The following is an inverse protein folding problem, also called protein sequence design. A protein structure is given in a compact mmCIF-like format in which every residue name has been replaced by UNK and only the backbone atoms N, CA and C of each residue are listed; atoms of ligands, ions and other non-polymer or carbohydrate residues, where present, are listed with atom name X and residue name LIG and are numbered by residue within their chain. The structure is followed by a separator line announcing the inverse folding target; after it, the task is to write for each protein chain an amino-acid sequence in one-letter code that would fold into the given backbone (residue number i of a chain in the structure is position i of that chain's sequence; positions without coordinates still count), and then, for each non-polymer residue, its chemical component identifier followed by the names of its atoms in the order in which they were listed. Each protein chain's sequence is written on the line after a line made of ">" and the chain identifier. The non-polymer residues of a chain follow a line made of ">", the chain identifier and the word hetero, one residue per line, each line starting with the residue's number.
data_IF_926476536090
#
_entry.id   IF_926476536090
#
_cell.length_a   1.000
_cell.length_b   1.000
_cell.length_c   1.000
_cell.angle_alpha   90.00
_cell.angle_beta   90.00
_cell.angle_gamma   90.00
#
_symmetry.space_group_name_H-M   'P 1'
#
loop_
_entity.id
_entity.type
_entity.pdbx_description
1 polymer ?
#
# COMPACT_ATOMS: atom_id res chain seq x y z
N UNK A 1 -38.66 -0.73 -20.97
CA UNK A 1 -37.73 0.71 -21.20
C UNK A 1 -37.82 1.34 -19.94
N UNK A 2 -36.39 1.83 -19.32
CA UNK A 2 -36.14 2.34 -18.40
C UNK A 2 -36.38 4.11 -18.84
N UNK A 3 -37.27 4.62 -18.04
CA UNK A 3 -37.05 5.99 -18.04
C UNK A 3 -36.25 6.73 -17.03
N UNK A 4 -35.98 8.50 -17.79
CA UNK A 4 -34.96 8.96 -17.03
C UNK A 4 -36.11 9.36 -15.99
N UNK A 5 -37.13 9.49 -15.82
CA UNK A 5 -38.19 9.91 -14.68
C UNK A 5 -37.31 8.73 -13.53
N UNK A 6 -37.82 7.50 -13.77
CA UNK A 6 -37.77 5.95 -13.25
C UNK A 6 -36.25 6.69 -12.76
N UNK A 7 -35.03 6.14 -13.51
CA UNK A 7 -33.79 6.18 -12.77
C UNK A 7 -33.27 7.91 -12.07
N UNK A 8 -34.35 8.85 -12.00
CA UNK A 8 -34.31 10.02 -10.47
C UNK A 8 -34.69 9.62 -9.42
N UNK A 9 -35.86 8.76 -9.74
CA UNK A 9 -36.80 8.51 -8.50
C UNK A 9 -35.73 7.04 -8.19
N UNK A 10 -35.24 6.46 -8.41
CA UNK A 10 -34.64 5.19 -7.85
C UNK A 10 -32.95 5.87 -7.33
N UNK A 11 -32.45 7.07 -8.27
CA UNK A 11 -31.59 7.50 -7.60
C UNK A 11 -32.01 8.27 -6.17
N UNK A 12 -32.44 8.91 -6.13
CA UNK A 12 -33.11 9.70 -4.88
C UNK A 12 -33.11 8.75 -3.98
N UNK A 13 -34.19 7.52 -4.04
CA UNK A 13 -34.35 6.35 -2.85
C UNK A 13 -33.54 5.65 -2.51
N UNK A 14 -33.10 5.03 -3.50
CA UNK A 14 -32.63 3.85 -3.09
C UNK A 14 -30.68 4.23 -3.63
N UNK A 15 -30.23 4.75 -4.18
CA UNK A 15 -28.65 5.30 -4.86
C UNK A 15 -28.02 6.09 -3.81
N UNK A 16 -28.60 7.02 -3.26
CA UNK A 16 -28.39 8.34 -2.73
C UNK A 16 -28.09 7.87 -1.13
N UNK A 17 -28.87 6.84 -0.38
CA UNK A 17 -28.78 6.29 1.14
C UNK A 17 -27.67 5.28 0.90
N UNK A 18 -27.91 4.69 -0.05
CA UNK A 18 -26.37 3.43 -0.18
C UNK A 18 -25.48 4.25 -0.40
N UNK A 19 -25.08 5.15 -1.33
CA UNK A 19 -23.80 6.34 -1.13
C UNK A 19 -23.30 6.50 0.26
N UNK A 20 -24.38 7.25 0.81
CA UNK A 20 -24.14 7.97 1.97
C UNK A 20 -23.44 7.17 3.12
N UNK A 21 -24.01 5.48 3.36
CA UNK A 21 -23.59 4.51 3.88
C UNK A 21 -22.50 4.14 4.06
N UNK A 22 -22.16 4.22 2.39
CA UNK A 22 -20.87 3.62 2.07
C UNK A 22 -20.06 4.55 2.72
N UNK A 23 -19.73 6.14 2.27
CA UNK A 23 -18.92 7.16 2.24
C UNK A 23 -19.02 7.01 4.13
N UNK A 24 -20.03 6.82 4.77
CA UNK A 24 -20.57 6.99 6.40
C UNK A 24 -18.98 5.86 6.80
N UNK A 25 -19.04 4.68 6.38
CA UNK A 25 -18.12 3.07 6.47
C UNK A 25 -17.26 3.93 6.15
N UNK A 26 -16.30 4.20 5.14
CA UNK A 26 -15.58 4.38 4.50
C UNK A 26 -14.34 5.30 5.30
N UNK A 27 -15.50 6.69 5.69
CA UNK A 27 -15.01 7.25 6.98
C UNK A 27 -14.47 6.98 8.05
N UNK A 28 -15.57 6.01 8.83
CA UNK A 28 -15.36 5.59 10.11
C UNK A 28 -14.25 4.41 10.12
N UNK A 29 -13.69 3.83 8.49
CA UNK A 29 -12.40 2.74 8.53
C UNK A 29 -11.14 3.43 8.58
N UNK A 30 -11.38 4.56 7.54
CA UNK A 30 -10.25 5.09 7.69
C UNK A 30 -9.70 6.35 8.82
N UNK A 31 -10.91 6.66 9.63
CA UNK A 31 -10.49 7.16 11.02
C UNK A 31 -10.03 6.06 12.08
N UNK A 32 -10.72 4.94 12.09
CA UNK A 32 -10.38 3.66 12.98
C UNK A 32 -8.74 3.37 12.42
N UNK A 33 -8.58 2.79 11.39
CA UNK A 33 -7.34 2.14 10.70
C UNK A 33 -5.77 3.50 11.10
N UNK A 34 -6.20 4.28 10.59
CA UNK A 34 -5.00 5.79 10.87
C UNK A 34 -5.35 6.72 12.14
N UNK A 35 -5.74 6.59 13.19
CA UNK A 35 -6.02 6.94 14.43
C UNK A 35 -4.60 7.14 15.19
N UNK A 36 -4.07 5.82 14.73
CA UNK A 36 -2.87 5.95 15.65
C UNK A 36 -1.83 6.96 15.30
N UNK A 37 -1.63 7.31 13.56
CA UNK A 37 -0.70 8.15 12.77
C UNK A 37 -1.73 9.58 12.74
N UNK A 38 -2.31 9.60 14.04
CA UNK A 38 -3.43 10.96 13.21
C UNK A 38 -2.79 12.43 13.62
N UNK A 39 -0.89 12.14 14.36
CA UNK A 39 -0.22 13.81 13.98
C UNK A 39 0.37 13.44 12.73
N UNK A 40 0.25 12.99 11.72
CA UNK A 40 1.30 13.12 10.62
C UNK A 40 0.18 14.02 10.02
N UNK A 41 0.60 14.99 8.76
CA UNK A 41 -0.23 15.93 8.02
C UNK A 41 -0.74 14.92 7.39
N UNK A 42 -0.27 14.48 6.34
CA UNK A 42 -1.05 13.15 5.84
C UNK A 42 -1.97 12.59 6.02
N UNK A 43 -2.17 12.00 6.94
CA UNK A 43 -3.04 11.09 7.81
C UNK A 43 -4.24 12.28 8.16
N UNK A 44 -3.60 13.61 8.43
CA UNK A 44 -4.73 14.54 8.88
C UNK A 44 -5.61 14.99 7.55
N UNK A 45 -4.94 14.93 6.11
CA UNK A 45 -5.65 15.25 5.14
C UNK A 45 -6.47 14.27 4.45
N UNK A 46 -6.20 12.75 4.58
CA UNK A 46 -6.79 11.03 4.46
C UNK A 46 -7.68 11.85 5.44
N UNK A 47 -7.99 11.88 6.31
CA UNK A 47 -9.46 12.09 7.09
C UNK A 47 -10.26 13.32 6.72
N UNK A 48 -9.82 14.52 6.55
CA UNK A 48 -10.47 15.72 6.18
C UNK A 48 -11.08 15.12 4.73
N UNK A 49 -10.35 14.63 3.81
CA UNK A 49 -11.07 14.60 2.16
C UNK A 49 -12.34 13.67 2.46
N UNK A 50 -12.12 12.03 2.90
CA UNK A 50 -13.14 11.47 3.77
C UNK A 50 -14.01 12.08 4.68
N UNK A 51 -14.10 13.23 5.35
CA UNK A 51 -14.72 13.35 6.27
C UNK A 51 -15.65 14.67 4.84
N UNK A 52 -15.15 15.56 4.22
CA UNK A 52 -15.59 16.34 3.64
C UNK A 52 -16.34 15.62 2.68
N UNK A 53 -16.13 14.36 1.68
CA UNK A 53 -17.44 13.22 1.24
C UNK A 53 -18.36 13.46 1.90
N UNK A 54 -18.62 12.67 2.94
CA UNK A 54 -19.07 12.36 3.91
C UNK A 54 -20.32 13.36 3.95
N UNK A 55 -19.68 14.52 4.59
CA UNK A 55 -20.07 15.73 5.48
C UNK A 55 -21.38 16.48 3.63
N UNK A 56 -20.69 16.46 3.06
CA UNK A 56 -21.40 17.16 1.76
C UNK A 56 -22.35 16.37 1.61
N UNK A 57 -22.34 15.12 1.62
CA UNK A 57 -23.81 13.95 1.18
C UNK A 57 -25.15 14.69 2.54
N UNK A 58 -24.63 14.49 3.47
CA UNK A 58 -25.25 14.58 4.78
C UNK A 58 -26.15 15.58 4.68
N UNK A 59 -25.21 16.78 4.12
CA UNK A 59 -26.10 18.39 3.86
C UNK A 59 -26.54 18.95 2.67
N UNK A 60 -26.37 17.86 1.61
CA UNK A 60 -27.65 18.07 0.31
C UNK A 60 -28.37 16.71 -0.06
N UNK A 61 -29.88 17.03 0.47
CA UNK A 61 -30.77 15.80 0.42
C UNK A 61 -31.84 16.13 -1.01
N UNK A 62 -32.31 17.60 -0.64
CA UNK A 62 -33.25 17.78 -1.89
C UNK A 62 -33.61 18.13 -3.19
N UNK A 63 -32.40 18.83 -4.15
CA UNK A 63 -32.03 19.25 -5.11
C UNK A 63 -31.31 18.18 -6.00
N UNK A 64 -31.77 18.51 -7.60
CA UNK A 64 -30.99 17.26 -8.65
C UNK A 64 -30.07 17.78 -8.38
N UNK A 65 -29.46 19.11 -8.65
CA UNK A 65 -28.15 19.91 -9.32
C UNK A 65 -26.96 19.67 -8.12
N UNK A 66 -27.43 19.87 -6.99
CA UNK A 66 -27.28 19.91 -5.73
C UNK A 66 -26.62 18.26 -5.30
N UNK A 67 -27.53 16.98 -6.11
CA UNK A 67 -27.18 16.06 -5.33
C UNK A 67 -26.06 15.29 -6.50
N UNK A 68 -26.00 16.25 -7.88
CA UNK A 68 -24.65 15.66 -8.91
C UNK A 68 -23.53 15.80 -8.26
N UNK A 69 -23.51 17.59 -7.67
CA UNK A 69 -22.05 17.98 -6.89
C UNK A 69 -21.60 17.65 -6.17
N UNK A 70 -22.82 16.98 -5.26
CA UNK A 70 -22.47 16.28 -3.96
C UNK A 70 -22.01 14.55 -4.46
N UNK A 71 -22.17 14.10 -5.25
CA UNK A 71 -21.41 12.88 -6.04
C UNK A 71 -20.50 13.14 -6.24
N UNK A 72 -20.30 14.10 -7.38
CA UNK A 72 -18.65 14.67 -7.96
C UNK A 72 -17.91 14.77 -6.68
N UNK A 73 -18.06 15.51 -5.91
CA UNK A 73 -17.62 16.25 -4.71
C UNK A 73 -16.52 14.86 -3.72
N UNK A 74 -17.87 14.27 -3.70
CA UNK A 74 -17.57 12.61 -3.04
C UNK A 74 -16.96 12.06 -3.70
N UNK A 75 -16.97 11.84 -4.96
CA UNK A 75 -16.19 10.46 -5.89
C UNK A 75 -14.44 11.29 -5.85
N UNK A 76 -14.28 12.32 -5.89
CA UNK A 76 -13.80 12.91 -5.88
C UNK A 76 -12.87 13.16 -4.31
N UNK A 77 -13.24 13.36 -3.31
CA UNK A 77 -12.37 12.68 -2.01
C UNK A 77 -12.56 11.63 -1.79
N UNK A 78 -13.04 10.31 -2.45
CA UNK A 78 -13.13 9.08 -2.47
C UNK A 78 -11.90 8.78 -3.26
N UNK A 79 -11.69 8.46 -4.10
CA UNK A 79 -10.43 8.89 -4.91
C UNK A 79 -9.18 9.17 -4.29
N UNK A 80 -9.29 10.83 -3.71
CA UNK A 80 -8.31 11.50 -2.70
C UNK A 80 -7.89 10.29 -1.64
N UNK A 81 -8.77 9.59 -1.18
CA UNK A 81 -8.33 8.81 -0.27
C UNK A 81 -7.21 7.65 -0.62
N UNK A 82 -7.53 7.01 -1.69
CA UNK A 82 -6.75 6.38 -1.89
C UNK A 82 -5.51 6.75 -2.37
N UNK A 83 -5.00 8.22 -3.45
CA UNK A 83 -4.48 8.58 -3.43
C UNK A 83 -3.46 9.06 -2.04
N UNK A 84 -3.82 9.65 -1.21
CA UNK A 84 -3.15 10.13 0.50
C UNK A 84 -2.41 8.69 0.69
N UNK A 85 -3.83 7.50 0.87
CA UNK A 85 -2.85 6.45 1.05
C UNK A 85 -1.54 5.68 0.66
N UNK A 86 -1.31 5.78 -0.57
CA UNK A 86 -0.25 5.76 -1.85
C UNK A 86 0.25 6.27 -1.12
N UNK A 87 0.57 7.54 -1.05
CA UNK A 87 1.69 8.50 -0.73
C UNK A 87 2.34 8.12 0.87
N UNK A 88 1.23 7.91 1.64
CA UNK A 88 1.98 7.66 3.13
C UNK A 88 2.58 6.30 2.88
N UNK A 89 2.30 5.48 2.04
CA UNK A 89 2.64 3.90 1.93
C UNK A 89 4.54 3.94 1.07
N UNK A 90 4.31 5.24 0.22
CA UNK A 90 5.05 5.23 -0.91
C UNK A 90 6.10 6.43 -0.04
N UNK A 91 5.94 6.78 1.22
CA UNK A 91 6.69 8.15 1.66
C UNK A 91 7.27 6.73 3.04
N UNK A 92 6.81 5.79 3.79
CA UNK A 92 7.48 4.95 4.87
C UNK A 92 8.64 4.07 3.76
N UNK A 93 8.36 3.95 2.41
CA UNK A 93 9.10 3.05 1.86
C UNK A 93 10.48 3.70 1.04
N UNK A 94 9.99 5.16 1.09
CA UNK A 94 11.47 6.02 0.49
C UNK A 94 12.39 6.43 1.69
N UNK A 95 11.71 6.57 2.90
CA UNK A 95 12.32 6.81 3.75
C UNK A 95 13.66 5.08 4.59
N UNK A 96 12.52 3.63 4.29
CA UNK A 96 13.66 2.71 4.23
C UNK A 96 14.62 2.15 2.88
N UNK A 97 14.10 2.65 1.76
CA UNK A 97 14.69 2.14 0.52
C UNK A 97 14.84 3.36 -0.23
N UNK A 98 16.17 3.96 -0.58
CA UNK A 98 16.61 5.05 -0.80
C UNK A 98 16.61 4.85 -2.87
N UNK A 99 15.45 4.50 -3.19
CA UNK A 99 15.00 3.98 -4.51
C UNK A 99 14.68 5.27 -4.94
N UNK A 100 15.52 5.87 -6.06
CA UNK A 100 15.04 7.14 -7.08
C UNK A 100 13.76 7.07 -7.60
N UNK A 101 13.46 5.97 -8.55
CA UNK A 101 12.12 5.59 -8.94
C UNK A 101 11.07 5.91 -7.57
N UNK A 102 11.08 5.19 -6.71
CA UNK A 102 9.72 5.41 -5.48
C UNK A 102 9.81 6.87 -4.86
N UNK A 103 10.81 7.67 -5.32
CA UNK A 103 10.55 9.26 -4.23
C UNK A 103 9.92 9.54 -5.88
N UNK A 104 10.35 9.96 -6.91
CA UNK A 104 9.57 10.34 -8.57
C UNK A 104 8.32 9.86 -8.31
N UNK A 105 8.08 9.39 -8.03
CA UNK A 105 6.16 8.23 -8.18
C UNK A 105 5.46 9.04 -6.98
N UNK A 106 6.43 8.90 -5.09
CA UNK A 106 5.83 9.50 -4.45
C UNK A 106 5.67 10.77 -4.45
N UNK A 107 6.43 11.97 -5.47
CA UNK A 107 5.85 13.27 -6.08
C UNK A 107 5.12 13.48 -6.77
N UNK A 108 5.00 12.51 -7.44
CA UNK A 108 3.70 12.73 -8.87
C UNK A 108 2.33 12.42 -8.19
N UNK A 109 2.62 11.39 -6.51
CA UNK A 109 1.41 11.25 -6.43
C UNK A 109 0.63 12.22 -5.22
N UNK A 110 1.89 12.88 -4.77
CA UNK A 110 1.89 14.59 -4.06
C UNK A 110 1.06 15.46 -4.87
N UNK A 111 1.58 15.51 -6.24
CA UNK A 111 1.31 16.33 -7.09
C UNK A 111 -0.79 16.55 -7.26
N UNK A 112 -1.01 14.30 -7.38
CA UNK A 112 -2.22 14.44 -7.81
C UNK A 112 -3.10 14.63 -6.44
N UNK A 113 -2.72 14.24 -5.34
CA UNK A 113 -3.10 15.19 -4.19
C UNK A 113 -3.61 16.49 -4.19
N UNK A 114 -3.32 17.24 -4.67
CA UNK A 114 -2.99 18.73 -4.44
C UNK A 114 -4.02 19.09 -5.70
N UNK A 115 -3.81 18.37 -6.75
CA UNK A 115 -4.67 18.58 -7.86
C UNK A 115 -6.24 18.04 -7.16
N UNK A 116 -6.66 16.58 -6.94
CA UNK A 116 -7.59 16.32 -6.38
C UNK A 116 -8.40 17.60 -5.32
N UNK A 117 -7.75 17.99 -4.44
CA UNK A 117 -8.05 19.37 -3.39
C UNK A 117 -8.33 20.55 -4.20
N UNK A 118 -7.51 20.52 -5.13
CA UNK A 118 -8.28 21.80 -6.03
C UNK A 118 -9.12 21.58 -6.97
N UNK A 119 -10.02 20.70 -7.39
CA UNK A 119 -10.42 20.01 -7.98
C UNK A 119 -12.07 19.90 -6.90
N UNK A 120 -11.84 19.34 -5.97
CA UNK A 120 -12.87 19.18 -4.93
C UNK A 120 -13.46 21.27 -4.54
N UNK A 121 -11.92 21.61 -4.38
CA UNK A 121 -12.38 23.12 -4.04
C UNK A 121 -13.28 24.12 -5.10
N UNK A 122 -12.80 23.93 -6.14
CA UNK A 122 -13.13 24.36 -7.93
C UNK A 122 -14.92 23.78 -7.94
N UNK A 123 -15.17 22.52 -7.33
CA UNK A 123 -16.58 22.30 -7.35
C UNK A 123 -17.59 22.66 -6.05
N UNK A 124 -16.79 22.95 -4.58
CA UNK A 124 -17.43 23.87 -3.99
C UNK A 124 -17.55 24.92 -4.10
N UNK A 125 -16.95 26.11 -5.22
CA UNK A 125 -16.94 27.07 -5.67
C UNK A 125 -17.97 27.29 -6.68
N UNK A 126 -18.51 26.41 -7.59
CA UNK A 126 -19.30 25.98 -8.06
C UNK A 126 -19.01 26.96 -9.86
N UNK A 127 -17.21 26.94 -9.96
CA UNK A 127 -16.39 27.48 -10.98
C UNK A 127 -16.46 26.22 -12.20
N UNK A 128 -17.65 25.51 -12.10
CA UNK A 128 -17.65 24.35 -12.56
C UNK A 128 -18.41 24.28 -13.96
N UNK A 129 -19.32 25.63 -13.97
CA UNK A 129 -20.49 26.04 -15.42
C UNK A 129 -18.91 26.32 -16.43
N UNK A 130 -17.74 26.15 -16.60
CA UNK A 130 -16.72 25.56 -17.77
C UNK A 130 -16.53 24.49 -17.89
N UNK A 131 -17.35 23.75 -19.17
CA UNK A 131 -16.95 22.63 -19.65
C UNK A 131 -15.61 21.76 -19.74
N UNK A 132 -14.53 23.06 -19.78
CA UNK A 132 -13.34 22.45 -19.89
C UNK A 132 -13.28 21.95 -18.43
N UNK A 133 -13.40 22.40 -17.27
CA UNK A 133 -12.83 21.89 -15.31
C UNK A 133 -13.59 20.94 -15.84
N UNK A 134 -14.94 20.44 -16.16
CA UNK A 134 -15.63 19.12 -15.87
C UNK A 134 -14.87 18.17 -16.41
N UNK A 135 -14.11 18.46 -17.95
CA UNK A 135 -13.15 17.22 -18.66
C UNK A 135 -11.97 17.27 -17.94
N UNK A 136 -11.77 18.07 -17.16
CA UNK A 136 -10.17 17.78 -16.42
C UNK A 136 -9.95 17.39 -15.77
N UNK A 137 -11.31 17.41 -14.68
CA UNK A 137 -11.47 16.36 -13.53
C UNK A 137 -11.58 14.88 -13.93
N UNK A 138 -12.30 14.92 -14.74
CA UNK A 138 -13.02 13.26 -15.28
C UNK A 138 -11.77 12.81 -15.96
N UNK A 139 -10.72 13.20 -16.75
CA UNK A 139 -9.47 12.84 -17.19
C UNK A 139 -8.19 13.17 -16.11
N UNK A 140 -8.33 13.51 -14.64
CA UNK A 140 -7.56 13.88 -13.80
C UNK A 140 -8.18 12.58 -12.95
N UNK A 141 -9.19 12.07 -12.85
CA UNK A 141 -9.89 10.71 -12.30
C UNK A 141 -9.05 9.55 -12.58
N UNK A 142 -9.65 9.23 -13.88
CA UNK A 142 -9.01 7.61 -14.27
C UNK A 142 -7.39 8.27 -14.67
N UNK A 143 -7.16 9.19 -14.77
CA UNK A 143 -5.19 9.04 -14.86
C UNK A 143 -4.95 8.83 -13.65
N UNK A 144 -5.54 9.49 -12.50
CA UNK A 144 -5.03 9.17 -10.79
C UNK A 144 -5.11 7.52 -10.27
N UNK A 145 -6.17 7.07 -10.91
CA UNK A 145 -6.89 5.71 -10.25
C UNK A 145 -5.64 4.46 -11.33
N UNK A 146 -5.46 5.44 -12.71
CA UNK A 146 -4.87 4.06 -13.19
C UNK A 146 -3.33 4.08 -11.93
N UNK A 147 -2.86 5.47 -11.96
CA UNK A 147 -1.61 5.79 -11.39
C UNK A 147 -1.39 5.20 -10.44
N UNK A 148 -2.33 5.28 -9.05
CA UNK A 148 -2.47 4.30 -8.11
C UNK A 148 -2.68 2.83 -8.37
N UNK A 149 -3.01 2.18 -9.25
CA UNK A 149 -2.98 0.51 -9.59
C UNK A 149 -1.33 0.41 -9.86
N UNK A 150 -1.02 1.42 -11.29
CA UNK A 150 0.45 0.80 -11.36
C UNK A 150 1.35 1.38 -10.35
N UNK A 151 1.35 2.11 -9.50
CA UNK A 151 2.11 2.54 -8.13
C UNK A 151 2.11 1.48 -7.29
N UNK A 152 1.03 0.99 -6.77
CA UNK A 152 0.88 0.21 -5.76
C UNK A 152 1.50 -0.98 -6.25
N UNK A 153 1.19 -1.64 -7.57
CA UNK A 153 1.45 -2.80 -7.86
C UNK A 153 3.24 -3.14 -8.20
N UNK A 154 3.85 -1.72 -8.79
CA UNK A 154 5.46 -1.47 -8.76
C UNK A 154 6.09 -1.56 -7.46
N UNK A 155 5.61 -0.89 -6.56
CA UNK A 155 6.33 -1.17 -5.13
C UNK A 155 6.42 -2.45 -4.69
N UNK A 156 4.91 -3.46 -4.63
CA UNK A 156 4.82 -4.58 -3.83
C UNK A 156 5.73 -5.45 -5.35
N UNK A 157 5.61 -5.72 -6.66
CA UNK A 157 6.62 -6.23 -7.27
C UNK A 157 8.18 -6.18 -7.22
N UNK A 158 8.79 -5.20 -6.85
CA UNK A 158 10.10 -4.85 -5.98
C UNK A 158 10.37 -5.66 -4.84
N UNK A 159 9.23 -5.71 -4.41
CA UNK A 159 9.51 -6.39 -2.73
C UNK A 159 9.57 -8.06 -2.91
N UNK A 160 8.42 -8.65 -3.70
CA UNK A 160 8.25 -9.83 -3.91
C UNK A 160 8.44 -10.45 -5.32
N UNK A 161 8.95 -10.10 -6.03
CA UNK A 161 9.18 -10.45 -7.81
C UNK A 161 8.18 -10.51 -7.98
N UNK A 162 7.80 -9.85 -9.24
CA UNK A 162 6.35 -9.31 -10.42
C UNK A 162 5.75 -11.04 -10.77
N UNK A 163 6.47 -12.02 -11.07
CA UNK A 163 5.21 -13.28 -11.19
C UNK A 163 4.92 -13.53 -10.01
N UNK A 164 5.18 -14.06 -8.87
CA UNK A 164 4.85 -14.01 -7.52
C UNK A 164 3.71 -13.64 -7.33
N UNK A 165 3.69 -11.84 -7.44
CA UNK A 165 2.88 -11.24 -7.14
C UNK A 165 1.54 -11.31 -8.23
N UNK A 166 1.97 -11.55 -9.16
CA UNK A 166 0.30 -11.56 -10.20
C UNK A 166 -0.12 -13.64 -10.02
N UNK A 167 0.82 -14.81 -9.23
CA UNK A 167 0.25 -15.52 -8.94
C UNK A 167 -0.79 -15.42 -7.44
N UNK A 168 -0.24 -14.42 -6.62
CA UNK A 168 -0.31 -14.67 -5.10
C UNK A 168 -1.78 -13.41 -4.99
N UNK A 169 -1.64 -12.33 -5.79
CA UNK A 169 -2.32 -11.02 -5.32
C UNK A 169 -3.78 -11.25 -6.58
N UNK A 170 -3.83 -12.02 -7.83
CA UNK A 170 -4.84 -12.16 -8.61
C UNK A 170 -6.09 -10.95 -8.48
N UNK A 171 -6.64 -11.35 -7.11
CA UNK A 171 -8.34 -10.23 -6.71
C UNK A 171 -7.96 -9.21 -6.47
N UNK A 172 -6.44 -9.65 -5.72
CA UNK A 172 -6.36 -7.38 -5.53
C UNK A 172 -6.21 -6.62 -6.92
N UNK A 173 -5.72 -7.62 -7.57
CA UNK A 173 -5.59 -7.13 -8.99
C UNK A 173 -6.52 -6.54 -9.65
N UNK A 174 -7.39 -7.73 -9.55
CA UNK A 174 -8.74 -7.21 -10.43
C UNK A 174 -10.20 -6.49 -9.62
N UNK A 175 -9.71 -6.11 -8.41
CA UNK A 175 -10.48 -5.26 -7.88
C UNK A 175 -9.93 -3.47 -7.96
N UNK A 176 -8.54 -3.37 -7.96
CA UNK A 176 -8.22 -2.02 -8.34
C UNK A 176 -8.20 -1.92 -9.81
N UNK A 177 -8.03 -3.08 -11.10
CA UNK A 177 -8.48 -2.74 -12.12
C UNK A 177 -9.88 -2.32 -12.51
N UNK A 178 -10.79 -2.91 -11.77
CA UNK A 178 -12.15 -3.02 -11.87
C UNK A 178 -12.55 -1.55 -11.14
N UNK A 179 -11.72 -0.81 -9.76
CA UNK A 179 -11.84 0.79 -9.82
C UNK A 179 -11.36 1.80 -10.95
N UNK A 180 -10.18 1.27 -11.51
CA UNK A 180 -9.82 1.96 -11.93
C UNK A 180 -10.45 2.22 -13.73
N UNK A 181 -11.50 1.00 -14.27
CA UNK A 181 -12.42 1.04 -14.94
C UNK A 181 -14.07 1.27 -14.92
N UNK A 182 -13.93 1.50 -13.73
CA UNK A 182 -15.61 1.40 -13.12
C UNK A 182 -16.53 2.23 -13.83
N UNK A 183 -16.31 3.75 -14.64
CA UNK A 183 -17.07 4.43 -15.48
C UNK A 183 -16.76 3.86 -16.89
N UNK A 184 -15.99 3.05 -17.53
CA UNK A 184 -16.79 2.44 -18.88
C UNK A 184 -18.14 1.54 -19.05
N UNK A 185 -17.97 0.67 -18.33
CA UNK A 185 -19.39 0.15 -18.27
C UNK A 185 -20.62 1.31 -18.51
N UNK A 186 -20.63 1.92 -17.70
CA UNK A 186 -22.00 3.32 -18.00
C UNK A 186 -21.99 4.20 -18.53
N UNK A 187 -20.60 4.67 -18.94
CA UNK A 187 -20.43 5.31 -20.27
C UNK A 187 -21.34 4.20 -21.60
N UNK A 188 -21.01 3.08 -21.75
CA UNK A 188 -21.48 2.05 -22.69
C UNK A 188 -23.15 2.26 -22.57
N UNK A 189 -23.20 2.07 -21.42
CA UNK A 189 -24.81 1.81 -20.91
C UNK A 189 -25.95 3.26 -21.47
N UNK A 190 -24.94 4.51 -21.01
CA UNK A 190 -26.03 5.88 -21.55
C UNK A 190 -25.52 6.33 -22.86
N UNK A 191 -24.35 5.50 -23.55
CA UNK A 191 -24.57 5.35 -25.04
C UNK A 191 -26.16 4.62 -25.58
N UNK A 192 -26.33 3.33 -25.02
CA UNK A 192 -27.07 2.39 -25.72
C UNK A 192 -28.57 2.92 -25.02
N UNK A 193 -28.45 3.03 -23.93
CA UNK A 193 -29.95 3.76 -23.25
C UNK A 193 -30.63 5.25 -23.31
N UNK A 194 -29.82 5.72 -23.65
CA UNK A 194 -29.75 7.55 -23.53
C UNK A 194 -30.40 8.22 -22.42
N UNK A 195 -29.99 7.26 -21.55
CA UNK A 195 -30.22 7.91 -19.83
C UNK A 195 -29.24 7.94 -18.72
N UNK A 196 -28.94 8.85 -17.99
CA UNK A 196 -27.68 9.02 -17.47
C UNK A 196 -27.69 7.99 -15.88
N UNK A 197 -26.71 7.57 -16.10
CA UNK A 197 -26.01 6.41 -15.04
C UNK A 197 -25.14 6.82 -13.87
N UNK A 198 -25.10 7.93 -13.60
CA UNK A 198 -23.82 8.80 -12.81
C UNK A 198 -24.43 7.91 -11.80
N UNK A 199 -25.17 8.20 -10.59
CA UNK A 199 -25.41 7.58 -9.69
C UNK A 199 -25.54 5.98 -9.38
N UNK A 200 -25.99 5.34 -9.68
CA UNK A 200 -25.15 3.71 -10.28
C UNK A 200 -23.70 3.17 -10.67
N UNK A 201 -22.98 4.49 -11.18
CA UNK A 201 -21.72 4.37 -11.16
C UNK A 201 -21.14 4.70 -10.11
N UNK A 202 -22.22 6.03 -9.34
CA UNK A 202 -21.04 6.31 -8.16
C UNK A 202 -21.54 5.03 -6.70
N UNK A 203 -22.40 4.43 -7.05
CA UNK A 203 -22.34 3.26 -6.28
C UNK A 203 -21.45 1.92 -6.28
N UNK A 204 -21.26 1.70 -7.83
CA UNK A 204 -20.66 1.12 -7.76
C UNK A 204 -19.13 1.22 -7.80
N UNK A 205 -18.66 2.13 -8.03
CA UNK A 205 -17.43 2.33 -7.63
C UNK A 205 -17.26 2.81 -6.10
N UNK A 206 -18.19 2.84 -4.85
CA UNK A 206 -17.71 2.72 -4.09
C UNK A 206 -17.51 1.21 -3.29
N UNK A 207 -18.71 0.40 -3.96
CA UNK A 207 -18.73 -1.00 -3.59
C UNK A 207 -17.69 -1.74 -4.04
N UNK A 208 -16.69 -1.28 -5.29
CA UNK A 208 -15.62 -2.08 -5.91
C UNK A 208 -14.44 -1.18 -4.56
N UNK A 209 -14.60 -0.12 -3.82
CA UNK A 209 -13.26 0.34 -3.05
C UNK A 209 -14.18 -0.32 -1.88
N UNK A 210 -15.17 -0.63 -1.50
CA UNK A 210 -15.60 -1.65 0.09
C UNK A 210 -14.56 -2.81 -0.11
N UNK A 211 -15.11 -3.30 -1.12
CA UNK A 211 -14.52 -4.55 -1.69
C UNK A 211 -12.65 -4.92 -1.34
N UNK A 212 -12.03 -3.31 -2.29
CA UNK A 212 -10.55 -2.81 -1.94
C UNK A 212 -10.16 -3.25 -0.68
N UNK A 213 -10.66 -2.57 0.23
CA UNK A 213 -10.33 -2.21 1.75
C UNK A 213 -11.01 -3.35 2.22
N UNK A 214 -11.83 -4.51 2.42
CA UNK A 214 -12.11 -5.26 3.25
C UNK A 214 -11.07 -6.51 2.45
N UNK A 215 -10.68 -6.47 1.56
CA UNK A 215 -9.70 -7.39 1.14
C UNK A 215 -8.25 -7.06 1.90
N UNK A 216 -7.67 -6.07 2.19
CA UNK A 216 -6.97 -5.39 2.80
C UNK A 216 -6.59 -6.00 4.19
N UNK A 217 -8.08 -5.85 4.60
CA UNK A 217 -8.65 -6.38 6.34
C UNK A 217 -7.85 -7.62 6.36
N UNK A 218 -8.81 -8.69 6.01
CA UNK A 218 -9.07 -10.10 5.37
C UNK A 218 -7.50 -10.36 5.88
N UNK A 219 -5.80 -9.67 4.99
CA UNK A 219 -4.78 -9.73 4.76
C UNK A 219 -4.67 -9.38 6.34
N UNK A 220 -4.76 -8.38 6.68
CA UNK A 220 -4.30 -8.11 8.20
C UNK A 220 -4.61 -9.19 8.86
N UNK A 221 -6.02 -9.20 9.02
CA UNK A 221 -6.75 -10.77 9.63
C UNK A 221 -6.41 -11.91 9.84
N UNK A 222 -6.05 -12.27 8.71
CA UNK A 222 -5.31 -13.71 9.08
C UNK A 222 -3.90 -13.94 9.33
N UNK A 223 -3.53 -14.39 9.99
CA UNK A 223 -2.51 -14.28 10.88
C UNK A 223 -1.57 -15.59 9.70
N UNK A 224 -0.72 -14.64 9.07
CA UNK A 224 -0.06 -15.61 7.99
C UNK A 224 0.52 -17.01 8.91
N UNK A 225 -0.04 -17.84 8.27
CA UNK A 225 -0.05 -19.48 8.72
C UNK A 225 1.69 -20.09 7.70
N UNK A 226 2.86 -19.29 8.58
CA UNK A 226 3.82 -19.12 7.83
C UNK A 226 5.05 -18.62 8.88
N UNK A 227 5.29 -19.24 9.93
CA UNK A 227 6.24 -19.21 10.10
C UNK A 227 6.33 -19.67 11.81
N UNK A 228 5.62 -20.66 12.29
CA UNK A 228 5.42 -21.32 13.38
C UNK A 228 6.71 -22.89 13.34
N UNK A 229 8.04 -22.41 13.20
CA UNK A 229 9.31 -23.22 13.55
C UNK A 229 10.27 -22.45 14.46
N UNK A 230 9.97 -21.80 15.10
CA UNK A 230 11.19 -21.65 16.26
C UNK A 230 10.74 -22.74 17.10
N UNK A 231 11.98 -23.38 16.88
CA UNK A 231 12.26 -24.65 17.64
C UNK A 231 12.83 -23.55 18.86
N UNK A 232 11.83 -24.19 20.07
CA UNK A 232 12.19 -24.05 21.23
C UNK A 232 13.21 -24.65 22.17
N UNK A 233 14.26 -24.47 21.54
CA UNK A 233 15.73 -25.15 22.64
C UNK A 233 15.47 -23.80 23.91
N UNK A 234 14.90 -25.05 24.64
CA UNK A 234 15.28 -24.55 25.97
C UNK A 234 16.24 -24.30 25.89
N UNK A 235 17.45 -23.85 26.99
CA UNK A 235 18.69 -23.47 27.46
C UNK A 235 18.55 -23.24 28.95
N UNK A 236 18.28 -24.32 29.70
CA UNK A 236 18.16 -24.14 31.20
C UNK A 236 19.45 -23.79 31.79
N UNK A 237 19.14 -22.62 33.05
CA UNK A 237 19.93 -21.38 33.53
C UNK A 237 20.82 -22.74 34.43
N UNK A 238 22.07 -22.84 34.95
CA UNK A 238 22.95 -22.96 36.11
C UNK A 238 24.09 -22.47 36.13
N UNK A 239 24.53 -21.43 36.60
CA UNK A 239 25.59 -20.84 37.22
C UNK A 239 26.03 -21.82 38.40
N UNK A 240 27.48 -21.75 38.14
CA UNK A 240 28.27 -21.74 39.61
C UNK A 240 29.82 -23.08 39.33
N UNK A 241 30.58 -21.52 39.09
CA UNK A 241 32.04 -21.86 39.79
C UNK A 241 33.20 -22.79 40.27
N UNK A 242 34.34 -22.73 39.90
CA UNK A 242 35.76 -23.33 40.57
C UNK A 242 36.30 -23.84 39.18
N UNK A 243 37.79 -23.61 39.54
CA UNK A 243 39.08 -23.95 39.51
C UNK A 243 40.34 -24.33 38.48
N UNK A 244 41.02 -23.18 38.53
CA UNK A 244 42.39 -23.12 37.95
C UNK A 244 43.42 -24.39 37.28
N UNK A 245 44.32 -24.27 36.90
CA UNK A 245 45.73 -24.52 36.32
C UNK A 245 46.54 -25.11 35.91
N UNK A 246 47.36 -25.12 35.38
CA UNK A 246 48.74 -25.29 34.76
C UNK A 246 48.74 -25.70 33.82
N UNK A 247 49.70 -24.89 32.83
CA UNK A 247 50.91 -25.09 31.98
C UNK A 247 51.20 -25.92 31.28
N UNK A 248 52.57 -25.75 30.26
CA UNK A 248 53.31 -26.63 29.48
C UNK A 248 52.87 -27.25 28.31
N UNK A 249 53.38 -26.66 26.95
CA UNK A 249 54.59 -26.23 26.44
C UNK A 249 55.55 -27.66 26.19
N UNK A 250 56.51 -27.23 25.17
CA UNK A 250 56.76 -28.27 24.25
C UNK A 250 56.63 -29.44 23.02
N UNK A 251 57.60 -29.52 22.20
CA UNK A 251 58.73 -29.37 21.19
C UNK A 251 59.11 -30.39 19.89
N UNK A 252 59.05 -30.39 19.04
CA UNK A 252 59.85 -30.57 17.85
C UNK A 252 59.61 -32.04 17.83
N UNK A 253 59.76 -32.74 16.01
CA UNK A 253 60.41 -33.46 15.67
C UNK A 253 60.68 -33.70 14.28
N UNK A 254 61.41 -32.96 13.39
CA UNK A 254 62.06 -33.13 12.12
C UNK A 254 62.53 -34.32 11.70
N UNK A 255 62.49 -34.83 10.40
CA UNK A 255 63.55 -35.52 9.81
C UNK A 255 63.28 -35.55 8.25
N UNK A 256 64.53 -35.54 7.65
CA UNK A 256 64.16 -35.49 6.12
C UNK A 256 64.93 -36.60 5.39
N UNK A 257 65.17 -37.15 4.23
CA UNK A 257 66.73 -37.56 3.35
C UNK A 257 65.68 -37.84 1.79
N UNK A 258 67.21 -37.48 0.65
CA UNK A 258 66.91 -37.16 -0.69
C UNK A 258 67.00 -38.83 -1.10
N UNK A 259 66.70 -38.60 -2.56
CA UNK A 259 67.35 -39.61 -3.85
C UNK A 259 66.41 -39.28 -5.27
N UNK A 260 67.57 -39.28 -6.35
CA UNK A 260 67.87 -38.80 -7.42
C UNK A 260 67.41 -38.74 -8.66
N UNK A 261 67.00 -37.54 -9.60
CA UNK A 261 67.14 -37.69 -11.04
C UNK A 261 66.29 -38.79 -12.03
N UNK A 262 66.27 -37.93 -13.23
CA UNK A 262 64.56 -38.29 -14.21
C UNK A 262 65.11 -39.16 -15.37
N UNK A 263 64.32 -38.74 -16.48
CA UNK A 263 62.99 -37.46 -16.33
C UNK A 263 61.96 -38.63 -17.82
N UNK A 264 60.26 -38.22 -17.67
CA UNK A 264 59.60 -37.57 -19.14
C UNK A 264 58.60 -37.43 -18.57
N UNK A 265 58.35 -36.16 -19.57
CA UNK A 265 56.69 -35.25 -19.88
C UNK A 265 55.84 -35.44 -19.31
N UNK A 266 55.91 -33.70 -19.27
CA UNK A 266 54.68 -32.91 -19.62
C UNK A 266 53.61 -32.47 -18.11
N UNK A 267 54.05 -31.52 -18.44
CA UNK A 267 53.22 -30.26 -17.65
C UNK A 267 52.10 -29.97 -16.15
N UNK A 268 53.10 -29.18 -15.57
CA UNK A 268 53.17 -28.08 -14.61
C UNK A 268 51.16 -27.96 -14.26
N UNK A 269 51.37 -27.99 -12.92
CA UNK A 269 52.06 -27.12 -11.43
C UNK A 269 51.42 -25.63 -11.41
N UNK A 270 50.27 -26.03 -10.51
CA UNK A 270 49.76 -25.31 -9.21
C UNK A 270 50.56 -23.93 -9.06
N UNK A 271 49.25 -23.48 -8.43
CA UNK A 271 48.98 -22.87 -6.66
C UNK A 271 48.21 -21.83 -6.93
N UNK A 272 47.24 -22.35 -5.60
CA UNK A 272 46.78 -21.94 -4.62
C UNK A 272 46.72 -20.28 -4.77
N UNK A 273 45.59 -19.29 -4.67
CA UNK A 273 45.63 -18.01 -4.35
C UNK A 273 44.46 -17.92 -3.34
N UNK A 274 44.42 -18.25 -2.46
CA UNK A 274 43.05 -17.80 -1.38
C UNK A 274 42.86 -16.36 -1.51
N UNK A 275 41.89 -16.05 -2.22
CA UNK A 275 41.51 -14.57 -2.50
C UNK A 275 39.83 -14.61 -2.06
N UNK A 276 39.28 -13.61 -0.61
CA UNK A 276 38.37 -13.69 -0.22
C UNK A 276 37.62 -13.22 -1.10
N UNK A 277 36.80 -13.93 -1.81
CA UNK A 277 35.18 -13.21 -2.88
C UNK A 277 34.16 -12.69 -1.84
N UNK A 278 34.29 -11.35 -1.87
CA UNK A 278 33.56 -10.51 -1.27
C UNK A 278 32.15 -10.90 -1.45
N UNK A 279 31.71 -11.00 -0.17
CA UNK A 279 29.97 -11.28 -0.30
C UNK A 279 29.10 -10.28 -1.27
N UNK A 280 28.18 -10.65 -2.23
CA UNK A 280 27.92 -9.79 -2.78
C UNK A 280 26.46 -11.11 -3.09
N UNK A 281 25.77 -11.22 -2.31
CA UNK A 281 24.34 -11.69 -2.47
C UNK A 281 23.69 -10.98 -1.48
N UNK A 282 23.58 -9.43 -1.46
CA UNK A 282 22.77 -8.96 -0.74
C UNK A 282 20.82 -9.51 -0.87
N UNK A 283 21.15 -10.83 -0.29
CA UNK A 283 19.63 -11.21 0.06
C UNK A 283 18.88 -9.51 0.53
N UNK A 284 17.57 -9.18 -0.61
CA UNK A 284 17.15 -8.19 -0.20
C UNK A 284 15.99 -8.65 0.84
N UNK A 285 16.69 -8.08 1.51
CA UNK A 285 15.42 -8.21 3.06
C UNK A 285 14.08 -8.04 2.68
N UNK A 286 13.42 -9.21 3.21
CA UNK A 286 12.09 -9.28 2.74
C UNK A 286 11.19 -8.26 3.36
N UNK A 287 10.79 -7.17 1.81
CA UNK A 287 10.28 -5.87 2.22
C UNK A 287 8.72 -6.40 2.65
N UNK A 288 8.05 -7.30 2.78
CA UNK A 288 6.85 -7.67 3.17
C UNK A 288 7.43 -7.89 4.65
N UNK A 289 8.10 -8.47 4.97
CA UNK A 289 8.34 -8.29 6.68
C UNK A 289 8.94 -7.39 7.24
N UNK A 290 9.31 -6.29 6.24
CA UNK A 290 9.78 -4.47 6.59
C UNK A 290 8.84 -3.89 6.79
N UNK A 291 7.24 -3.84 6.28
CA UNK A 291 5.95 -3.48 6.06
C UNK A 291 5.69 -4.35 7.74
N UNK A 292 5.71 -5.40 8.05
CA UNK A 292 5.08 -6.07 9.37
C UNK A 292 5.99 -5.56 10.34
N UNK A 293 7.28 -5.47 10.15
CA UNK A 293 8.30 -5.41 11.27
C UNK A 293 7.95 -3.36 11.77
N UNK A 294 8.09 -3.03 10.91
CA UNK A 294 7.59 -1.43 11.04
C UNK A 294 6.65 -0.95 11.93
N UNK A 295 5.40 -1.38 11.43
CA UNK A 295 4.33 -1.70 12.68
C UNK A 295 4.63 -2.90 13.81
N UNK A 296 5.06 -3.25 14.06
CA UNK A 296 5.57 -4.32 15.09
C UNK A 296 6.89 -3.38 16.06
N UNK A 297 7.61 -2.34 15.70
CA UNK A 297 8.71 -1.77 16.45
C UNK A 297 8.00 -0.37 16.85
N UNK A 298 6.95 -0.43 16.39
CA UNK A 298 6.22 1.00 16.86
C UNK A 298 5.51 0.79 17.80
N UNK A 299 4.60 -0.47 17.86
CA UNK A 299 3.80 -1.20 18.97
C UNK A 299 4.98 -1.32 19.96
N UNK A 300 6.41 -1.83 19.97
CA UNK A 300 7.07 -2.26 21.54
C UNK A 300 7.58 -1.03 21.92
N UNK A 301 8.09 0.34 20.71
CA UNK A 301 8.34 1.50 21.81
C UNK A 301 7.10 2.17 22.29
N UNK A 302 5.78 1.60 22.03
CA UNK A 302 5.09 2.21 23.15
C UNK A 302 4.61 1.60 24.46
N UNK A 303 4.72 0.28 23.78
CA UNK A 303 4.56 -0.22 25.02
C UNK A 303 5.93 -0.10 26.05
N UNK A 304 6.75 0.02 25.42
CA UNK A 304 8.38 0.78 26.86
C UNK A 304 7.79 1.92 27.35
N UNK A 305 7.34 2.92 26.92
CA UNK A 305 6.67 4.34 26.56
C UNK A 305 5.63 3.96 28.18
N UNK A 306 5.13 3.49 28.14
CA UNK A 306 3.83 3.49 28.77
C UNK A 306 4.20 2.90 30.29
N UNK A 307 5.06 1.90 30.00
CA UNK A 307 5.61 1.32 31.51
C UNK A 307 6.37 1.83 32.14
N UNK A 308 7.01 3.07 31.74
CA UNK A 308 8.17 4.02 32.35
C UNK A 308 7.58 5.16 33.24
N UNK A 309 5.78 5.07 33.55
CA UNK A 309 5.55 6.38 33.49
C UNK A 309 4.70 6.33 34.76
N UNK A 310 4.50 4.38 34.76
CA UNK A 310 3.94 3.86 36.04
C UNK A 310 4.56 3.16 37.16
N UNK A 311 6.01 3.69 37.34
CA UNK A 311 7.09 3.58 38.48
C UNK A 311 7.41 4.82 39.10
#
# INVERSE_FOLDING_TARGET
>A
MVTQQDMDVISRKLFNPIILVLDAWTFQYLVLVYYVRRKEFRVWLLVLASFTGFAMRLYVYDDHDTMSMANTVSETCLQLTFIIQITIIGHDVCVKVKLRSIRWLTHAAEAFVVLGFLQVIASLLDVTGSGTIHLLGNVLETLSLVFVLVFRFYYLSLSRGYRRLLAERKFEILLYTLLAIHEFPFVLLEHHTGVTWEFAQGVCNRVVLAACILQNIRKKAIPSAGSSSALVKSKKSSNAFASMTSSRGSFFKTKATDELGPPATNSRGTLLKLVPRRSSSQSFPDITKIAVISERVDSQVQDTEEGKKSS
#
